data_IF_693809052035
#
_entry.id   IF_693809052035
#
_cell.length_a   1.000
_cell.length_b   1.000
_cell.length_c   1.000
_cell.angle_alpha   90.00
_cell.angle_beta   90.00
_cell.angle_gamma   90.00
#
_symmetry.space_group_name_H-M   'P 1'
#
loop_
_entity.id
_entity.type
_entity.pdbx_description
1 polymer ?
#
# COMPACT_ATOMS: atom_id res chain seq x y z
N UNK A 1 17.90 34.00 -22.72
CA UNK A 1 16.93 33.01 -22.67
C UNK A 1 15.81 33.72 -23.09
N UNK A 2 16.08 34.97 -23.68
CA UNK A 2 14.61 35.58 -24.72
C UNK A 2 14.51 34.59 -25.89
N UNK A 3 14.46 33.92 -26.05
CA UNK A 3 14.32 32.90 -27.05
C UNK A 3 13.80 31.01 -27.17
N UNK A 4 13.66 31.41 -25.79
CA UNK A 4 13.45 29.79 -25.32
C UNK A 4 11.70 29.49 -25.29
N UNK A 5 11.35 28.85 -25.59
CA UNK A 5 9.92 28.39 -25.94
C UNK A 5 9.61 28.54 -24.83
N UNK A 6 8.36 29.70 -24.14
CA UNK A 6 7.53 29.36 -23.01
C UNK A 6 8.22 30.27 -22.00
N UNK A 7 9.68 30.37 -21.74
CA UNK A 7 10.31 31.05 -21.06
C UNK A 7 10.11 32.48 -20.62
N UNK A 8 9.33 33.44 -20.30
CA UNK A 8 8.64 34.71 -19.76
C UNK A 8 9.66 35.25 -19.18
N UNK A 9 9.75 36.86 -19.60
CA UNK A 9 10.96 37.82 -18.53
C UNK A 9 11.18 37.54 -17.82
N UNK A 10 10.25 37.02 -16.76
CA UNK A 10 10.90 37.05 -15.51
C UNK A 10 11.28 35.83 -14.85
N UNK A 11 10.92 34.91 -15.49
CA UNK A 11 11.43 33.65 -15.22
C UNK A 11 12.77 32.95 -15.66
N UNK A 12 12.90 33.85 -16.98
CA UNK A 12 14.17 34.13 -17.83
C UNK A 12 15.46 35.05 -16.93
N UNK A 13 15.07 35.70 -16.40
CA UNK A 13 15.72 36.25 -15.26
C UNK A 13 16.37 35.62 -14.01
N UNK A 14 15.20 35.08 -13.94
CA UNK A 14 15.33 34.23 -12.40
C UNK A 14 16.28 33.15 -13.05
N UNK A 15 16.27 32.49 -14.18
CA UNK A 15 16.86 31.25 -14.30
C UNK A 15 18.15 32.28 -14.54
N UNK A 16 18.57 32.69 -14.90
CA UNK A 16 19.84 33.78 -15.05
C UNK A 16 20.59 33.91 -13.65
N UNK A 17 19.42 34.39 -12.79
CA UNK A 17 20.37 34.57 -11.29
C UNK A 17 20.84 33.26 -10.81
N UNK A 18 20.03 32.06 -10.90
CA UNK A 18 20.70 30.77 -10.63
C UNK A 18 21.29 29.79 -11.35
N UNK A 19 22.13 30.93 -12.02
CA UNK A 19 23.53 30.31 -12.78
C UNK A 19 22.65 29.66 -14.42
N UNK A 20 21.50 30.07 -14.54
CA UNK A 20 21.25 29.52 -15.83
C UNK A 20 21.32 30.84 -17.24
N UNK A 21 21.70 30.73 -17.75
CA UNK A 21 21.63 32.13 -18.81
C UNK A 21 21.42 31.52 -20.29
N UNK A 22 21.68 30.55 -21.14
CA UNK A 22 21.78 29.83 -22.12
C UNK A 22 20.89 28.45 -22.25
N UNK A 23 20.13 28.18 -22.89
CA UNK A 23 19.23 27.23 -23.65
C UNK A 23 19.89 25.84 -23.22
N UNK A 24 21.28 26.18 -23.82
CA UNK A 24 22.14 24.72 -23.76
C UNK A 24 22.24 24.63 -22.42
N UNK A 25 22.28 25.20 -21.27
CA UNK A 25 22.61 25.18 -19.93
C UNK A 25 21.50 24.54 -19.57
N UNK A 26 19.83 25.36 -19.99
CA UNK A 26 19.08 24.84 -19.59
C UNK A 26 18.51 23.52 -19.89
N UNK A 27 18.73 22.92 -21.21
CA UNK A 27 18.62 21.62 -21.77
C UNK A 27 19.99 20.51 -20.72
N UNK A 28 21.14 20.79 -20.48
CA UNK A 28 22.40 20.49 -19.73
C UNK A 28 22.08 19.78 -18.40
N UNK A 29 21.02 21.10 -17.68
CA UNK A 29 20.55 20.77 -16.05
C UNK A 29 18.99 20.09 -16.33
N UNK A 30 18.52 20.16 -16.94
CA UNK A 30 17.24 19.85 -17.36
C UNK A 30 15.74 20.61 -16.41
N UNK A 31 14.89 20.20 -17.06
CA UNK A 31 13.82 20.37 -16.63
C UNK A 31 13.21 20.99 -14.98
N UNK A 32 13.98 19.05 -14.38
CA UNK A 32 13.80 18.88 -13.03
C UNK A 32 14.88 19.98 -12.19
N UNK A 33 16.36 19.98 -12.66
CA UNK A 33 17.21 20.64 -11.94
C UNK A 33 17.24 22.21 -12.20
N UNK A 34 16.59 22.62 -13.29
CA UNK A 34 16.35 24.24 -13.26
C UNK A 34 14.97 24.23 -12.68
N UNK A 35 14.02 23.59 -12.40
CA UNK A 35 12.97 23.80 -11.21
C UNK A 35 13.68 23.70 -10.25
N UNK A 36 14.38 22.95 -9.38
CA UNK A 36 14.71 22.98 -8.12
C UNK A 36 15.50 24.06 -7.96
N UNK A 37 16.55 24.20 -8.86
CA UNK A 37 17.19 25.26 -8.43
C UNK A 37 16.71 27.08 -8.02
N UNK A 38 15.54 27.18 -9.10
CA UNK A 38 14.62 28.40 -9.31
C UNK A 38 13.73 28.60 -8.19
N UNK A 39 13.24 27.30 -7.29
CA UNK A 39 12.36 27.02 -6.42
C UNK A 39 13.19 27.30 -5.13
N UNK A 40 14.53 27.45 -5.16
CA UNK A 40 15.21 27.27 -3.61
C UNK A 40 15.59 28.81 -3.55
N UNK A 41 15.72 29.50 -4.76
CA UNK A 41 16.06 30.91 -4.77
C UNK A 41 14.46 31.81 -4.46
N UNK A 42 13.95 31.37 -5.58
CA UNK A 42 12.18 32.04 -5.32
C UNK A 42 11.06 30.65 -5.62
N UNK A 43 10.61 30.99 -3.93
CA UNK A 43 9.81 30.20 -3.79
C UNK A 43 8.13 30.09 -4.07
N UNK A 44 7.83 31.40 -5.12
CA UNK A 44 6.71 31.80 -5.53
C UNK A 44 6.64 30.66 -6.81
N UNK A 45 8.25 30.75 -7.76
CA UNK A 45 7.83 29.68 -8.51
C UNK A 45 7.41 28.56 -8.33
N UNK A 46 7.38 27.69 -7.53
CA UNK A 46 7.11 26.78 -7.05
C UNK A 46 5.66 26.31 -7.53
N UNK A 47 5.52 26.40 -8.80
CA UNK A 47 3.88 26.20 -9.34
C UNK A 47 4.05 25.54 -10.52
N UNK A 48 2.73 24.91 -11.40
CA UNK A 48 2.94 23.90 -12.40
C UNK A 48 3.08 24.72 -12.99
N UNK A 49 2.74 26.08 -13.60
CA UNK A 49 2.99 26.73 -14.71
C UNK A 49 4.64 26.55 -15.26
N UNK A 50 5.20 27.26 -13.63
CA UNK A 50 7.26 27.29 -14.39
C UNK A 50 7.62 25.43 -14.38
N UNK A 51 6.81 25.19 -14.14
CA UNK A 51 7.44 23.53 -14.19
C UNK A 51 7.00 23.04 -15.50
N UNK A 52 6.12 23.33 -16.23
CA UNK A 52 5.96 22.98 -17.58
C UNK A 52 6.26 23.90 -18.60
N UNK A 53 6.95 25.35 -18.68
CA UNK A 53 7.15 26.05 -18.93
C UNK A 53 8.99 25.55 -19.39
N UNK A 54 9.08 25.38 -18.80
CA UNK A 54 10.71 24.63 -18.09
C UNK A 54 10.88 23.55 -19.03
N UNK A 55 9.60 22.29 -18.78
CA UNK A 55 9.91 21.03 -19.67
C UNK A 55 9.64 21.42 -21.25
N UNK A 56 8.79 22.25 -21.47
CA UNK A 56 8.52 22.78 -22.94
C UNK A 56 9.70 23.00 -23.46
N UNK A 57 10.82 24.00 -22.90
CA UNK A 57 12.05 25.23 -23.27
C UNK A 57 13.18 23.99 -23.54
N UNK A 58 12.80 22.74 -22.29
CA UNK A 58 14.37 22.04 -22.76
C UNK A 58 14.12 21.23 -24.03
N UNK A 59 12.96 20.93 -24.75
CA UNK A 59 12.28 20.33 -25.65
C UNK A 59 12.21 20.65 -26.92
N UNK A 60 12.45 21.86 -26.88
CA UNK A 60 12.48 23.00 -27.80
C UNK A 60 10.48 23.72 -28.55
N UNK A 61 9.90 22.95 -27.40
CA UNK A 61 8.33 22.94 -27.77
C UNK A 61 7.11 23.77 -26.91
N UNK A 62 6.21 24.56 -27.48
CA UNK A 62 5.28 25.10 -26.69
C UNK A 62 4.99 24.22 -25.41
N UNK A 63 5.03 24.52 -24.31
CA UNK A 63 4.33 23.28 -23.27
C UNK A 63 2.99 22.73 -23.46
N UNK A 64 2.24 23.45 -23.75
CA UNK A 64 0.78 22.69 -24.73
C UNK A 64 0.72 21.74 -25.66
N UNK A 65 1.98 21.64 -26.14
CA UNK A 65 2.01 20.66 -27.19
C UNK A 65 2.91 19.43 -26.61
N UNK A 66 3.38 19.62 -25.38
CA UNK A 66 3.72 17.99 -24.41
C UNK A 66 2.79 17.70 -24.46
N UNK A 67 3.03 16.19 -24.22
CA UNK A 67 2.15 14.95 -24.40
C UNK A 67 1.08 14.85 -23.06
N UNK A 68 -0.19 14.53 -22.78
CA UNK A 68 -0.69 14.33 -21.79
C UNK A 68 0.00 13.89 -20.95
N UNK A 69 0.10 12.72 -20.85
CA UNK A 69 0.85 11.80 -20.17
C UNK A 69 2.32 12.46 -19.37
N UNK A 70 2.76 13.32 -19.78
CA UNK A 70 3.74 14.24 -19.28
C UNK A 70 3.65 15.30 -18.60
N UNK A 71 2.70 16.77 -19.01
CA UNK A 71 1.70 16.88 -18.40
C UNK A 71 1.10 16.41 -17.05
N UNK A 72 0.65 15.47 -17.02
CA UNK A 72 -0.16 14.70 -15.89
C UNK A 72 0.77 14.49 -14.84
N UNK A 73 2.07 13.68 -15.40
CA UNK A 73 3.34 13.59 -14.42
C UNK A 73 3.71 14.92 -13.53
N UNK A 74 3.91 16.21 -14.21
CA UNK A 74 5.07 17.69 -13.99
C UNK A 74 4.05 18.39 -13.04
N UNK A 75 2.14 18.06 -13.03
CA UNK A 75 1.54 18.90 -12.70
C UNK A 75 1.48 17.96 -11.37
N UNK A 76 2.01 16.67 -10.78
CA UNK A 76 1.43 16.18 -10.55
C UNK A 76 2.35 16.10 -9.12
N UNK A 77 3.96 16.26 -9.52
CA UNK A 77 5.03 16.22 -8.59
C UNK A 77 4.69 18.19 -7.74
N UNK A 78 4.72 19.03 -8.74
CA UNK A 78 4.39 20.63 -8.08
C UNK A 78 3.38 20.10 -6.78
N UNK A 79 2.01 19.94 -7.11
CA UNK A 79 0.86 20.07 -6.63
C UNK A 79 1.03 18.99 -5.52
N UNK A 80 1.71 18.08 -4.97
CA UNK A 80 1.84 17.11 -4.51
C UNK A 80 1.08 15.54 -4.72
N UNK A 81 -0.04 16.36 -5.62
CA UNK A 81 -1.00 15.33 -6.14
C UNK A 81 -0.88 13.86 -7.09
N UNK A 82 0.47 13.94 -7.34
CA UNK A 82 1.51 12.93 -7.91
C UNK A 82 1.55 11.48 -6.95
N UNK A 83 0.72 11.00 -6.44
CA UNK A 83 0.93 9.78 -5.61
C UNK A 83 1.90 9.39 -4.44
N UNK A 84 1.89 10.50 -3.35
CA UNK A 84 1.96 9.51 -2.70
C UNK A 84 0.61 9.03 -2.63
N UNK A 85 0.66 7.66 -2.46
CA UNK A 85 -0.58 6.88 -2.06
C UNK A 85 0.14 6.87 -0.65
N UNK A 86 -0.60 7.99 -0.05
CA UNK A 86 -0.85 7.73 1.55
C UNK A 86 -2.04 6.57 1.46
N UNK A 87 -0.93 5.17 1.99
CA UNK A 87 -0.87 3.56 1.85
C UNK A 87 -2.57 3.75 2.09
N UNK A 88 -3.99 3.00 0.83
CA UNK A 88 -4.90 2.94 1.11
C UNK A 88 -4.61 1.86 1.80
N UNK A 89 -4.91 1.29 2.61
CA UNK A 89 -4.28 0.23 3.53
C UNK A 89 -5.07 -0.94 3.01
N UNK A 90 -4.43 -2.02 3.10
CA UNK A 90 -5.24 -3.52 2.57
C UNK A 90 -6.23 -3.67 2.37
N UNK A 91 -6.98 -4.10 1.19
CA UNK A 91 -8.40 -4.48 0.93
C UNK A 91 -7.73 -5.94 1.65
N UNK A 92 -9.31 -6.95 2.01
CA UNK A 92 -9.12 -8.16 1.90
C UNK A 92 -9.00 -8.98 0.97
N UNK A 93 -8.92 -8.47 -0.30
CA UNK A 93 -8.78 -9.25 -1.85
C UNK A 93 -7.53 -9.06 -1.89
N UNK A 94 -6.69 -7.90 -1.26
CA UNK A 94 -5.10 -8.11 -1.64
C UNK A 94 -4.65 -9.48 -0.54
N UNK A 95 -5.51 -9.00 0.99
CA UNK A 95 -4.92 -10.35 1.81
C UNK A 95 -5.57 -11.64 1.63
N UNK A 96 -6.38 -11.74 0.79
CA UNK A 96 -6.46 -13.43 -0.11
C UNK A 96 -5.54 -13.63 -0.90
N UNK A 97 -5.22 -12.64 -1.94
CA UNK A 97 -3.97 -12.58 -2.98
C UNK A 97 -2.73 -13.28 -2.53
N UNK A 98 -2.47 -12.44 -1.07
CA UNK A 98 -0.97 -12.85 -0.38
C UNK A 98 -1.26 -14.29 0.07
N UNK A 99 -2.32 -14.72 0.62
CA UNK A 99 -2.24 -15.84 1.44
C UNK A 99 -2.49 -16.97 0.54
N UNK A 100 -3.33 -17.07 -0.59
CA UNK A 100 -3.14 -18.26 -1.84
C UNK A 100 -1.83 -18.25 -2.54
N UNK A 101 -0.99 -17.49 -2.08
CA UNK A 101 0.41 -17.91 -2.91
C UNK A 101 0.92 -19.06 -1.78
N UNK A 102 0.77 -19.41 -0.30
CA UNK A 102 1.13 -20.30 0.52
C UNK A 102 0.24 -21.36 0.28
N UNK A 103 1.63 -22.88 0.19
CA UNK A 103 0.97 -23.65 -0.22
C UNK A 103 -0.22 -24.55 0.56
N UNK A 104 -1.38 -25.10 -0.21
CA UNK A 104 -2.72 -25.68 0.73
C UNK A 104 -3.38 -24.67 1.12
N UNK A 105 -2.99 -23.32 0.85
CA UNK A 105 -4.40 -22.42 1.35
C UNK A 105 -5.42 -21.95 0.54
N UNK A 106 -6.77 -22.05 1.24
CA UNK A 106 -7.78 -21.83 -0.16
C UNK A 106 -8.49 -20.64 0.75
N UNK A 107 -9.55 -20.36 -0.03
CA UNK A 107 -10.57 -19.14 0.46
C UNK A 107 -12.16 -20.08 0.90
N UNK A 108 -12.45 -19.83 1.97
CA UNK A 108 -13.90 -20.61 2.30
C UNK A 108 -14.77 -19.40 3.38
N UNK A 109 -15.63 -19.42 3.16
CA UNK A 109 -16.49 -18.30 4.32
C UNK A 109 -15.81 -19.11 5.87
N UNK A 110 -16.08 -18.15 6.99
CA UNK A 110 -16.17 -18.37 8.25
C UNK A 110 -16.97 -17.37 8.62
N UNK A 111 -18.14 -17.79 9.29
CA UNK A 111 -19.04 -17.06 9.82
C UNK A 111 -19.81 -16.26 9.10
N UNK A 112 -19.84 -16.81 7.91
CA UNK A 112 -20.34 -15.89 6.52
C UNK A 112 -19.64 -14.52 6.37
N UNK A 113 -18.47 -14.76 6.66
CA UNK A 113 -17.34 -14.01 6.27
C UNK A 113 -16.45 -14.42 5.49
N UNK A 114 -15.68 -13.91 4.15
CA UNK A 114 -14.67 -14.21 4.12
C UNK A 114 -13.35 -14.68 4.23
N UNK A 115 -12.45 -15.59 4.36
CA UNK A 115 -11.52 -16.59 5.08
C UNK A 115 -10.58 -17.25 4.49
N UNK A 116 -9.19 -17.40 4.88
CA UNK A 116 -8.25 -17.92 4.61
C UNK A 116 -8.22 -19.36 5.20
N UNK A 117 -8.26 -20.46 4.71
CA UNK A 117 -7.85 -21.94 5.66
C UNK A 117 -6.86 -22.79 4.98
N UNK A 118 -6.03 -23.89 5.75
CA UNK A 118 -5.25 -24.74 5.33
C UNK A 118 -5.68 -25.81 5.93
N UNK A 119 -6.21 -26.68 5.03
CA UNK A 119 -6.51 -27.83 5.03
C UNK A 119 -7.74 -28.31 5.81
N UNK A 120 -8.98 -26.85 5.54
CA UNK A 120 -10.39 -26.67 6.88
C UNK A 120 -9.44 -25.67 7.87
N UNK A 121 -9.03 -25.72 8.25
CA UNK A 121 -7.97 -24.87 9.23
C UNK A 121 -8.11 -23.74 9.27
N UNK A 122 -8.52 -22.83 10.13
CA UNK A 122 -8.72 -21.30 9.87
C UNK A 122 -7.28 -20.84 9.89
N UNK A 123 -6.82 -19.82 9.05
CA UNK A 123 -5.99 -18.76 8.91
C UNK A 123 -5.92 -17.65 9.48
N UNK A 124 -7.04 -16.74 8.74
CA UNK A 124 -7.41 -15.64 9.10
C UNK A 124 -8.85 -15.51 8.16
N UNK A 125 -9.76 -14.34 8.89
CA UNK A 125 -10.69 -14.31 8.42
C UNK A 125 -11.19 -12.46 8.43
N UNK A 126 -11.78 -12.14 7.13
CA UNK A 126 -12.54 -10.31 7.73
C UNK A 126 -13.32 -10.50 8.89
N UNK A 127 -13.20 -9.99 9.31
CA UNK A 127 -14.21 -9.41 10.34
C UNK A 127 -15.69 -8.62 9.77
N UNK A 128 -16.96 -9.14 10.45
CA UNK A 128 -17.97 -8.36 9.88
C UNK A 128 -18.06 -6.78 9.96
N UNK A 129 -17.00 -6.16 10.55
CA UNK A 129 -17.11 -4.76 10.36
C UNK A 129 -16.29 -4.70 8.74
N UNK A 130 -16.01 -5.34 8.07
CA UNK A 130 -15.14 -5.49 6.74
C UNK A 130 -13.91 -4.55 7.20
N UNK A 131 -13.94 -3.99 7.91
CA UNK A 131 -12.18 -3.22 8.29
C UNK A 131 -10.98 -3.89 8.76
N UNK A 132 -11.57 -4.95 8.96
CA UNK A 132 -10.36 -5.74 10.39
C UNK A 132 -10.44 -7.59 9.98
N UNK A 133 -9.08 -7.90 10.14
CA UNK A 133 -8.72 -9.04 9.86
C UNK A 133 -8.60 -9.79 10.98
N UNK A 134 -8.74 -11.30 11.65
CA UNK A 134 -8.10 -11.28 12.68
C UNK A 134 -7.38 -12.80 12.08
N UNK A 135 -6.35 -12.71 12.82
CA UNK A 135 -5.16 -13.88 12.16
C UNK A 135 -4.23 -14.71 13.70
N UNK A 136 -4.40 -16.14 12.71
CA UNK A 136 -3.87 -16.66 13.47
C UNK A 136 -2.55 -16.55 14.40
N UNK A 137 -1.85 -16.77 15.40
CA UNK A 137 -0.51 -15.95 15.81
C UNK A 137 -0.14 -17.03 16.78
N UNK A 138 0.58 -17.17 17.96
CA UNK A 138 0.52 -17.50 19.30
C UNK A 138 0.64 -16.09 20.69
N UNK A 139 0.54 -16.49 21.78
CA UNK A 139 0.79 -15.40 22.99
C UNK A 139 1.75 -14.36 22.67
N UNK A 140 2.81 -14.66 22.53
CA UNK A 140 4.27 -14.01 22.36
C UNK A 140 4.20 -13.14 21.78
N UNK A 141 4.02 -13.56 20.17
CA UNK A 141 3.91 -13.10 19.22
C UNK A 141 2.96 -12.05 19.37
N UNK A 142 1.71 -12.12 19.64
CA UNK A 142 0.40 -11.92 19.68
C UNK A 142 1.20 -10.28 20.54
N UNK A 143 1.84 -10.17 21.99
CA UNK A 143 2.17 -9.05 22.50
C UNK A 143 3.17 -8.00 22.18
N UNK A 144 4.30 -9.11 21.54
CA UNK A 144 4.95 -8.68 20.50
C UNK A 144 4.57 -7.43 19.54
N UNK A 145 3.59 -7.65 18.50
CA UNK A 145 2.91 -6.82 17.41
C UNK A 145 1.62 -5.73 18.09
N UNK A 146 1.35 -5.99 19.24
CA UNK A 146 0.34 -4.89 20.21
C UNK A 146 1.42 -4.33 21.02
N UNK A 147 2.57 -4.34 20.96
CA UNK A 147 3.52 -3.14 21.85
C UNK A 147 3.86 -2.41 20.57
N UNK A 148 4.46 -3.10 19.34
CA UNK A 148 4.82 -2.53 18.23
C UNK A 148 4.12 -1.60 16.99
N UNK A 149 3.56 -1.38 17.62
CA UNK A 149 1.90 -1.14 16.62
C UNK A 149 0.53 -1.10 17.16
N UNK A 150 -0.15 -0.64 18.44
CA UNK A 150 -1.36 -0.23 18.71
C UNK A 150 -2.13 -0.05 17.85
N UNK A 151 -2.11 0.64 16.92
CA UNK A 151 -2.86 1.21 15.88
C UNK A 151 -3.22 0.44 14.71
N UNK A 152 -2.15 -0.72 14.68
CA UNK A 152 -2.35 -1.50 13.53
C UNK A 152 -2.84 -2.91 13.73
N UNK A 153 -2.33 -3.30 15.30
CA UNK A 153 -2.64 -4.77 16.08
C UNK A 153 -3.10 -4.53 17.47
N UNK A 154 -4.15 -5.07 17.64
CA UNK A 154 -5.28 -4.95 18.67
C UNK A 154 -5.47 -6.41 19.19
N UNK A 155 -6.23 -6.25 20.17
CA UNK A 155 -7.20 -8.06 20.73
C UNK A 155 -8.28 -6.90 21.53
N UNK A 156 -9.42 -7.99 21.10
CA UNK A 156 -10.67 -7.12 21.83
C UNK A 156 -11.05 -8.38 23.01
N UNK A 157 -11.47 -8.32 23.91
CA UNK A 157 -12.19 -8.95 24.97
C UNK A 157 -12.80 -10.35 24.52
N UNK A 158 -13.06 -10.93 23.59
CA UNK A 158 -13.70 -11.99 22.89
C UNK A 158 -12.03 -12.96 22.65
N UNK A 159 -11.27 -12.50 21.76
CA UNK A 159 -9.71 -13.02 21.88
C UNK A 159 -9.16 -13.12 22.85
N UNK A 160 -8.92 -12.62 24.25
CA UNK A 160 -8.28 -12.54 25.16
C UNK A 160 -7.84 -13.55 25.46
N UNK A 161 -8.39 -15.07 25.54
CA UNK A 161 -8.16 -16.18 25.88
C UNK A 161 -7.52 -17.08 24.55
N UNK A 162 -7.32 -16.57 23.26
CA UNK A 162 -6.88 -17.25 22.39
C UNK A 162 -5.83 -16.89 21.62
N UNK A 163 -4.67 -17.66 20.73
CA UNK A 163 -3.69 -17.29 20.15
C UNK A 163 -3.80 -16.51 18.65
N UNK A 164 -5.24 -15.33 18.98
CA UNK A 164 -5.36 -14.30 17.73
C UNK A 164 -4.88 -13.05 17.66
N UNK A 165 -4.82 -12.29 16.86
CA UNK A 165 -4.62 -10.93 16.79
C UNK A 165 -5.75 -10.22 15.87
N UNK A 166 -5.96 -9.51 15.90
CA UNK A 166 -7.07 -8.56 14.74
C UNK A 166 -6.08 -7.11 14.70
N UNK A 167 -6.19 -7.37 13.18
CA UNK A 167 -5.53 -6.04 12.53
C UNK A 167 -5.99 -5.42 11.45
N UNK A 168 -5.99 -4.22 11.36
CA UNK A 168 -6.80 -3.32 10.58
C UNK A 168 -5.80 -3.03 9.49
N UNK A 169 -6.95 -3.12 8.73
CA UNK A 169 -6.76 -3.61 7.10
C UNK A 169 -6.21 -1.40 7.01
N UNK A 170 -6.72 -0.81 7.17
CA UNK A 170 -6.99 0.67 6.75
C UNK A 170 -4.92 1.25 7.41
N UNK A 171 -4.70 0.43 7.84
CA UNK A 171 -2.62 1.27 8.21
C UNK A 171 -1.94 -0.01 8.18
N UNK A 172 -2.19 -1.31 8.10
CA UNK A 172 -1.14 -2.34 8.13
C UNK A 172 -0.93 -2.41 6.66
N UNK A 173 0.39 -2.56 6.71
CA UNK A 173 1.53 -2.83 5.55
C UNK A 173 1.20 -4.04 4.76
N UNK A 174 1.37 -4.04 3.05
CA UNK A 174 1.59 -5.33 2.71
C UNK A 174 2.70 -6.35 3.46
N UNK A 175 3.92 -5.68 3.16
CA UNK A 175 5.13 -6.74 4.28
C UNK A 175 4.57 -7.12 5.45
N UNK A 176 4.31 -6.45 6.22
CA UNK A 176 3.85 -6.42 7.03
C UNK A 176 3.04 -7.97 7.54
N UNK A 177 1.96 -7.32 6.49
CA UNK A 177 0.45 -8.82 6.64
C UNK A 177 0.73 -10.01 5.86
N UNK A 178 2.09 -10.20 4.63
CA UNK A 178 2.42 -11.20 4.60
C UNK A 178 3.52 -11.59 5.73
N UNK A 179 4.59 -11.17 5.84
CA UNK A 179 5.08 -11.81 7.20
C UNK A 179 4.04 -12.26 8.24
N UNK A 180 2.94 -11.93 8.58
CA UNK A 180 2.24 -12.44 9.80
C UNK A 180 1.19 -13.78 9.24
N UNK A 181 1.04 -13.73 7.53
CA UNK A 181 0.27 -15.16 7.11
C UNK A 181 1.26 -15.87 6.92
N UNK A 182 2.53 -15.89 6.41
CA UNK A 182 3.79 -16.95 6.82
C UNK A 182 3.62 -17.13 7.89
N UNK A 183 3.61 -17.04 9.04
CA UNK A 183 4.11 -17.27 10.43
C UNK A 183 2.49 -18.28 10.66
N UNK A 184 1.44 -17.41 10.67
CA UNK A 184 -0.09 -17.94 10.48
C UNK A 184 0.25 -19.53 9.84
N UNK A 185 0.25 -19.60 8.65
CA UNK A 185 0.70 -20.58 7.53
C UNK A 185 1.59 -21.35 8.56
N UNK A 186 2.89 -21.34 9.23
CA UNK A 186 3.68 -22.41 9.93
C UNK A 186 2.93 -23.07 11.04
N UNK A 187 2.68 -21.88 11.74
CA UNK A 187 1.74 -22.66 13.04
C UNK A 187 0.50 -23.56 13.06
N UNK A 188 -0.36 -22.76 11.79
CA UNK A 188 -1.72 -23.97 11.48
C UNK A 188 -0.98 -25.22 10.90
N UNK A 189 0.50 -25.26 10.09
CA UNK A 189 0.75 -26.26 9.26
C UNK A 189 1.72 -27.00 10.37
N UNK A 190 2.08 -26.40 11.74
CA UNK A 190 2.51 -26.87 12.73
C UNK A 190 0.98 -28.17 13.65
N UNK A 191 0.21 -27.22 13.76
CA UNK A 191 -1.45 -28.23 13.84
C UNK A 191 -1.76 -29.46 13.43
N UNK A 192 -1.37 -29.68 12.47
CA UNK A 192 -1.80 -30.51 10.78
C UNK A 192 -0.88 -31.88 11.62
N UNK A 193 -1.83 -33.12 11.48
CA UNK A 193 -0.77 -34.66 11.44
C UNK A 193 -0.63 -34.18 10.57
N UNK A 194 0.77 -35.47 10.29
CA UNK A 194 1.60 -35.77 9.22
C UNK A 194 0.80 -36.56 7.79
N UNK A 195 0.73 -36.27 6.94
CA UNK A 195 -0.33 -36.94 5.56
C UNK A 195 0.30 -38.42 6.20
N UNK A 196 -0.84 -39.35 6.51
CA UNK A 196 -0.63 -40.88 6.35
C UNK A 196 -1.12 -40.87 4.72
N UNK A 197 -0.66 -41.70 3.94
CA UNK A 197 -0.68 -41.78 2.43
C UNK A 197 -1.75 -41.95 1.83
N UNK A 198 -3.02 -42.11 2.96
CA UNK A 198 -4.29 -42.59 3.25
C UNK A 198 -5.82 -42.57 2.81
N UNK A 199 -5.92 -40.77 2.44
CA UNK A 199 -7.16 -39.66 2.77
C UNK A 199 -7.13 -39.41 1.38
N UNK A 200 -7.78 -39.75 0.47
CA UNK A 200 -8.80 -39.17 -0.65
C UNK A 200 -9.51 -38.67 0.03
N UNK A 201 -10.12 -36.90 -0.45
CA UNK A 201 -10.84 -36.64 -0.05
C UNK A 201 -12.77 -37.08 0.12
N UNK A 202 -12.82 -37.18 1.37
CA UNK A 202 -14.42 -37.18 2.05
C UNK A 202 -14.70 -35.71 1.70
N UNK A 203 -16.18 -35.63 1.57
CA UNK A 203 -16.85 -34.13 1.16
C UNK A 203 -17.09 -33.56 2.97
N UNK A 204 -16.91 -32.20 2.30
CA UNK A 204 -16.98 -31.01 4.13
C UNK A 204 -18.54 -31.33 4.65
N UNK A 205 -18.87 -32.34 5.53
CA UNK A 205 -19.69 -32.39 6.45
C UNK A 205 -20.29 -30.74 6.86
N UNK A 206 -21.07 -30.15 6.79
CA UNK A 206 -21.42 -29.22 7.36
C UNK A 206 -21.09 -28.76 8.46
N UNK A 207 -20.88 -27.56 9.43
CA UNK A 207 -20.27 -27.13 10.62
C UNK A 207 -21.99 -27.12 10.92
N UNK A 208 -22.23 -27.52 11.87
CA UNK A 208 -23.63 -27.45 12.46
C UNK A 208 -23.21 -26.13 13.26
N UNK A 209 -24.14 -25.14 13.58
CA UNK A 209 -24.23 -24.17 15.22
C UNK A 209 -24.46 -24.66 15.95
N UNK A 210 -23.23 -23.77 16.59
CA UNK A 210 -23.06 -24.06 18.13
C UNK A 210 -24.05 -23.35 19.15
N UNK A 211 -24.83 -23.95 19.49
CA UNK A 211 -26.28 -23.73 20.41
C UNK A 211 -25.19 -23.14 21.45
N UNK A 212 -25.56 -22.03 21.70
CA UNK A 212 -25.03 -21.33 23.71
C UNK A 212 -25.84 -21.62 24.90
N UNK A 213 -25.31 -21.83 25.94
CA UNK A 213 -26.59 -22.52 26.69
C UNK A 213 -28.10 -21.42 26.89
N UNK A 214 -28.76 -22.21 27.03
CA UNK A 214 -29.88 -21.25 27.52
C UNK A 214 -29.60 -21.42 29.16
N UNK A 215 -30.17 -20.28 29.32
CA UNK A 215 -30.21 -20.02 31.12
C UNK A 215 -31.91 -20.05 31.06
N UNK A 216 -32.19 -20.47 32.76
CA UNK A 216 -33.50 -20.63 32.84
C UNK A 216 -34.40 -21.74 32.50
#
# INVERSE_FOLDING_TARGET
>A
MADAPNIGVTLGRRLQRVGIDTVGQLEAVGDEGAFARVTEIFPDEANVQTRLALAGAVRGVRWTKLSKTLRSRLTAKVTGKGKSRAAKGLSFEQVAALGLKLKGVETSPSYGTPALKLRGRLLARLREDRKTVVVKTSFDEREVLLGLDPRTFFVTDHYLKYPWVVVRLATVKESAMRELLERAHRAVSAELPERTVADEPVASAPVAPRRGPLMS
#
